data_IF_200444995544
#
_entry.id   IF_200444995544
#
_cell.length_a   1.000
_cell.length_b   1.000
_cell.length_c   1.000
_cell.angle_alpha   90.00
_cell.angle_beta   90.00
_cell.angle_gamma   90.00
#
_symmetry.space_group_name_H-M   'P 1'
#
loop_
_entity.id
_entity.type
_entity.pdbx_description
1 polymer ?
#
# COMPACT_ATOMS: atom_id res chain seq x y z
N UNK A 1 -15.31 -31.43 -62.39
CA UNK A 1 -14.42 -31.70 -61.55
C UNK A 1 -14.62 -32.37 -60.29
N UNK A 2 -14.54 -32.87 -59.62
CA UNK A 2 -14.12 -34.23 -58.03
C UNK A 2 -15.49 -32.73 -57.09
N UNK A 3 -16.24 -33.49 -56.25
CA UNK A 3 -16.00 -34.87 -54.98
C UNK A 3 -15.23 -34.85 -53.83
N UNK A 4 -16.96 -35.56 -53.02
CA UNK A 4 -16.67 -35.01 -51.64
C UNK A 4 -17.15 -36.73 -51.25
N UNK A 5 -16.86 -37.61 -50.22
CA UNK A 5 -15.51 -37.48 -48.72
C UNK A 5 -15.36 -38.96 -48.90
N UNK A 6 -14.19 -39.71 -47.72
CA UNK A 6 -14.66 -39.37 -46.63
C UNK A 6 -13.44 -39.09 -45.39
N UNK A 7 -14.10 -39.50 -44.02
CA UNK A 7 -13.20 -39.07 -43.14
C UNK A 7 -12.99 -40.51 -42.84
N UNK A 8 -11.74 -40.77 -42.27
CA UNK A 8 -11.07 -42.16 -40.92
C UNK A 8 -10.05 -41.81 -40.39
N UNK A 9 -10.43 -42.55 -39.39
CA UNK A 9 -9.68 -42.27 -37.99
C UNK A 9 -8.41 -43.21 -37.39
N UNK A 10 -7.54 -42.26 -36.03
CA UNK A 10 -6.70 -43.61 -35.40
C UNK A 10 -5.52 -43.82 -35.68
N UNK A 11 -4.20 -43.59 -35.41
CA UNK A 11 -3.16 -44.64 -35.05
C UNK A 11 -2.40 -44.22 -34.16
N UNK A 12 -2.76 -44.85 -32.51
CA UNK A 12 -1.88 -44.65 -31.67
C UNK A 12 -0.88 -45.53 -31.41
N UNK A 13 0.38 -45.11 -31.32
CA UNK A 13 1.54 -45.59 -31.09
C UNK A 13 2.63 -45.08 -29.59
N UNK A 14 2.21 -44.66 -28.30
CA UNK A 14 3.58 -45.47 -27.60
C UNK A 14 3.11 -46.83 -27.73
N UNK A 15 4.65 -47.31 -27.54
CA UNK A 15 5.97 -47.27 -26.54
C UNK A 15 7.25 -47.23 -26.97
N UNK A 16 8.81 -46.43 -26.45
CA UNK A 16 9.63 -47.30 -25.87
C UNK A 16 10.13 -46.77 -24.77
N UNK A 17 10.47 -47.67 -23.98
CA UNK A 17 11.22 -47.20 -22.41
C UNK A 17 12.53 -47.48 -22.46
N UNK A 18 13.48 -46.83 -21.93
CA UNK A 18 14.40 -46.78 -20.92
C UNK A 18 15.81 -47.40 -21.79
N UNK A 19 16.74 -46.85 -22.01
CA UNK A 19 18.22 -46.82 -21.39
C UNK A 19 18.68 -46.05 -20.48
N UNK A 20 18.73 -46.46 -18.94
CA UNK A 20 19.36 -45.90 -18.32
C UNK A 20 21.18 -45.74 -18.74
N UNK A 21 21.78 -44.90 -18.88
CA UNK A 21 23.38 -44.63 -18.96
C UNK A 21 23.61 -44.21 -17.69
N UNK A 22 24.49 -45.13 -16.93
CA UNK A 22 24.60 -44.41 -15.40
C UNK A 22 25.63 -43.17 -15.43
N UNK A 23 25.47 -42.39 -14.43
CA UNK A 23 26.63 -41.28 -14.15
C UNK A 23 27.65 -41.82 -13.59
N UNK A 24 28.87 -41.04 -13.69
CA UNK A 24 29.78 -40.76 -12.40
C UNK A 24 29.79 -38.97 -12.68
N UNK A 25 29.82 -38.62 -11.21
CA UNK A 25 30.13 -37.36 -11.36
C UNK A 25 31.60 -37.25 -11.57
N UNK A 26 31.62 -35.73 -11.88
CA UNK A 26 32.49 -34.11 -10.55
C UNK A 26 32.67 -33.42 -11.39
N UNK A 27 32.14 -32.43 -10.29
CA UNK A 27 33.04 -30.82 -10.56
C UNK A 27 32.61 -29.84 -11.26
N UNK A 28 32.01 -29.33 -11.72
CA UNK A 28 31.94 -27.91 -11.58
C UNK A 28 30.90 -26.93 -10.91
N UNK A 29 30.82 -26.74 -9.85
CA UNK A 29 29.59 -25.67 -9.27
C UNK A 29 30.54 -24.44 -9.81
N UNK A 30 29.35 -23.51 -11.30
CA UNK A 30 29.47 -21.77 -11.47
C UNK A 30 28.33 -21.83 -11.37
N UNK A 31 27.52 -21.44 -9.97
CA UNK A 31 26.26 -21.36 -9.71
C UNK A 31 26.09 -19.61 -10.28
N UNK A 32 25.71 -19.55 -11.94
CA UNK A 32 25.42 -18.38 -11.51
C UNK A 32 23.88 -17.77 -10.93
N UNK A 33 24.09 -17.97 -9.76
CA UNK A 33 23.14 -16.99 -9.23
C UNK A 33 22.59 -15.45 -9.64
N UNK A 34 21.66 -15.32 -10.53
CA UNK A 34 21.06 -14.32 -11.17
C UNK A 34 20.68 -14.02 -9.87
N UNK A 35 21.53 -12.62 -9.65
CA UNK A 35 20.79 -11.36 -8.57
C UNK A 35 19.96 -10.41 -8.97
N UNK A 36 18.65 -10.83 -9.50
CA UNK A 36 17.43 -10.12 -8.99
C UNK A 36 17.38 -9.61 -8.08
N UNK A 37 17.34 -7.82 -8.03
CA UNK A 37 17.16 -7.54 -7.05
C UNK A 37 15.47 -7.76 -6.44
N UNK A 38 15.81 -8.19 -5.17
CA UNK A 38 14.49 -8.43 -4.37
C UNK A 38 13.70 -6.88 -4.15
N UNK A 39 12.57 -6.70 -4.42
CA UNK A 39 12.00 -5.14 -3.87
C UNK A 39 12.20 -5.48 -2.63
N UNK A 40 12.69 -5.07 -1.90
CA UNK A 40 12.46 -4.57 -0.88
C UNK A 40 11.41 -3.75 -0.75
N UNK A 41 10.61 -4.04 0.23
CA UNK A 41 9.42 -2.78 0.42
C UNK A 41 10.16 -2.08 1.09
N UNK A 42 10.40 -0.75 0.44
CA UNK A 42 10.79 0.51 1.11
C UNK A 42 9.66 0.62 2.30
N UNK A 43 10.37 0.41 3.69
CA UNK A 43 9.65 0.80 4.98
C UNK A 43 9.77 2.57 4.91
N UNK A 44 8.54 2.90 4.46
CA UNK A 44 7.86 3.92 4.02
C UNK A 44 7.42 3.96 5.56
N UNK A 45 7.91 4.80 5.81
CA UNK A 45 7.22 5.71 7.33
C UNK A 45 5.94 6.01 6.66
N UNK A 46 4.93 5.57 7.29
CA UNK A 46 3.17 5.62 6.42
C UNK A 46 3.05 7.09 6.29
N UNK A 47 3.06 7.52 5.44
CA UNK A 47 3.73 8.65 4.67
C UNK A 47 3.03 9.71 5.68
N UNK A 48 1.66 9.41 6.47
CA UNK A 48 1.13 10.88 7.04
C UNK A 48 1.86 10.88 8.51
N UNK A 49 2.91 10.02 8.99
CA UNK A 49 3.05 10.25 10.43
C UNK A 49 4.54 11.48 9.86
N UNK A 50 5.26 11.06 9.18
CA UNK A 50 6.43 11.98 8.88
C UNK A 50 5.56 13.37 7.89
N UNK A 51 4.51 13.05 7.22
CA UNK A 51 4.35 14.32 6.96
C UNK A 51 3.68 15.53 7.84
N UNK A 52 2.95 15.05 9.13
CA UNK A 52 2.35 15.70 10.23
C UNK A 52 3.56 16.40 10.98
N UNK A 53 4.73 15.32 10.99
CA UNK A 53 5.69 16.25 11.32
C UNK A 53 6.36 17.88 10.13
N UNK A 54 6.05 17.39 9.26
CA UNK A 54 6.71 18.27 8.21
C UNK A 54 5.90 19.46 8.41
N UNK A 55 4.71 18.91 8.26
CA UNK A 55 3.46 19.77 8.10
C UNK A 55 2.96 20.99 9.75
N UNK A 56 3.89 20.53 10.71
CA UNK A 56 3.90 20.85 12.05
C UNK A 56 2.84 20.88 13.12
N UNK A 57 1.64 19.48 12.58
CA UNK A 57 0.65 19.29 13.09
C UNK A 57 0.91 19.08 14.18
N UNK A 58 2.05 18.41 14.52
CA UNK A 58 2.36 18.38 16.65
C UNK A 58 2.48 19.48 17.31
N UNK A 59 2.66 20.90 16.43
CA UNK A 59 2.45 21.94 17.53
C UNK A 59 1.08 22.39 18.50
N UNK A 60 -0.32 21.36 17.54
CA UNK A 60 -1.50 21.71 18.22
C UNK A 60 -1.89 20.40 18.84
N UNK A 61 -1.38 19.00 17.94
CA UNK A 61 -1.69 17.79 18.16
C UNK A 61 -1.30 16.82 19.44
N UNK A 62 0.18 17.27 20.05
CA UNK A 62 1.16 16.61 20.54
C UNK A 62 -0.08 16.89 22.19
N UNK A 63 0.62 15.80 22.87
CA UNK A 63 0.15 15.68 24.18
C UNK A 63 0.61 16.64 25.33
N UNK A 64 0.22 17.86 25.58
CA UNK A 64 0.77 18.62 26.60
C UNK A 64 0.53 20.05 25.66
N UNK A 65 0.29 19.90 24.51
CA UNK A 65 0.63 21.37 23.75
C UNK A 65 -0.14 22.71 24.31
N UNK A 66 0.59 23.79 24.18
CA UNK A 66 -0.37 24.93 24.54
C UNK A 66 -2.01 25.41 24.05
N UNK A 67 -2.75 24.47 22.97
CA UNK A 67 -3.72 24.09 22.29
C UNK A 67 -4.40 23.39 23.22
N UNK A 68 -4.99 22.97 24.08
CA UNK A 68 -5.85 22.53 25.18
C UNK A 68 -6.91 21.75 24.65
N UNK A 69 -7.63 22.60 23.69
CA UNK A 69 -9.04 21.82 22.72
C UNK A 69 -8.37 21.24 21.52
N UNK A 70 -7.37 21.12 21.21
CA UNK A 70 -6.90 20.29 20.03
C UNK A 70 -6.69 18.71 20.22
N UNK A 71 -7.49 17.84 19.68
CA UNK A 71 -7.15 16.80 20.41
C UNK A 71 -5.84 15.83 19.73
N UNK A 72 -6.04 14.87 20.42
CA UNK A 72 -4.35 14.10 19.99
C UNK A 72 -4.72 13.38 18.93
N UNK A 73 -3.28 12.87 17.94
CA UNK A 73 -3.54 12.10 17.07
C UNK A 73 -4.67 11.00 17.44
N UNK A 74 -4.13 10.18 18.73
CA UNK A 74 -4.71 8.96 18.95
C UNK A 74 -5.98 9.06 19.67
N UNK A 75 -6.52 10.08 19.50
CA UNK A 75 -7.85 10.46 19.61
C UNK A 75 -8.52 10.61 18.09
N UNK A 76 -8.11 11.53 17.74
CA UNK A 76 -8.21 11.54 16.17
C UNK A 76 -8.83 9.53 15.15
N UNK A 77 -7.59 9.58 15.69
CA UNK A 77 -7.33 8.09 15.30
C UNK A 77 -8.88 7.17 15.60
N UNK A 78 -8.93 7.17 17.07
CA UNK A 78 -10.35 6.74 17.60
C UNK A 78 -11.22 6.95 16.82
N UNK A 79 -11.90 7.89 16.70
CA UNK A 79 -13.25 9.02 15.93
C UNK A 79 -13.08 8.44 14.63
N UNK A 80 -12.28 8.48 13.60
CA UNK A 80 -12.01 7.97 12.57
C UNK A 80 -11.88 6.76 12.15
N UNK A 81 -11.43 5.84 13.13
CA UNK A 81 -11.87 4.38 12.59
C UNK A 81 -13.30 3.90 12.13
N UNK A 82 -14.15 4.40 12.40
CA UNK A 82 -15.46 4.01 11.49
C UNK A 82 -15.48 4.46 10.29
N UNK A 83 -14.56 5.10 9.54
CA UNK A 83 -14.33 5.56 8.39
C UNK A 83 -13.31 4.23 7.37
N UNK A 84 -13.03 2.99 8.22
CA UNK A 84 -11.82 2.33 7.68
C UNK A 84 -12.75 1.43 6.59
N UNK A 85 -12.23 1.08 5.68
CA UNK A 85 -12.81 0.21 4.56
C UNK A 85 -12.88 1.32 3.36
N UNK A 86 -13.52 2.69 3.74
CA UNK A 86 -14.40 3.60 2.94
C UNK A 86 -13.04 3.98 1.98
N UNK A 87 -13.24 3.76 0.79
CA UNK A 87 -11.95 4.10 -0.52
C UNK A 87 -11.72 5.49 -0.67
N UNK A 88 -12.78 6.00 0.11
CA UNK A 88 -13.07 7.79 -0.32
C UNK A 88 -13.42 8.51 0.76
N UNK A 89 -13.29 7.84 1.93
CA UNK A 89 -13.43 8.62 3.02
C UNK A 89 -12.14 9.49 3.26
N UNK A 90 -10.94 9.21 2.84
CA UNK A 90 -9.73 9.98 3.35
C UNK A 90 -9.99 11.49 2.92
N UNK A 91 -10.33 11.20 1.36
CA UNK A 91 -10.33 12.19 0.50
C UNK A 91 -11.40 13.25 0.83
N UNK A 92 -12.65 12.78 1.07
CA UNK A 92 -13.75 13.98 1.92
C UNK A 92 -13.20 14.25 2.51
N UNK A 93 -12.73 13.77 3.68
CA UNK A 93 -11.89 14.49 5.54
C UNK A 93 -10.85 15.11 4.60
N UNK A 94 -10.42 14.87 3.91
CA UNK A 94 -8.79 16.19 3.88
C UNK A 94 -10.06 17.31 2.93
N UNK A 95 -10.90 17.05 1.95
CA UNK A 95 -11.71 18.45 1.70
C UNK A 95 -12.06 19.61 3.19
N UNK A 96 -12.89 18.57 4.05
CA UNK A 96 -13.39 19.13 4.98
C UNK A 96 -12.03 19.31 5.97
N UNK A 97 -11.33 19.21 6.31
CA UNK A 97 -10.16 19.78 7.20
C UNK A 97 -9.43 21.23 6.52
N UNK A 98 -9.76 21.17 4.92
CA UNK A 98 -9.16 22.48 4.71
C UNK A 98 -10.22 23.43 4.44
N UNK A 99 -11.21 23.12 4.51
CA UNK A 99 -12.36 24.10 4.62
C UNK A 99 -12.35 24.85 5.88
N UNK A 100 -12.31 24.18 7.15
CA UNK A 100 -12.45 24.24 8.25
C UNK A 100 -13.58 24.35 8.73
N UNK A 101 -14.43 23.64 8.45
CA UNK A 101 -15.69 22.91 8.62
C UNK A 101 -16.14 21.36 8.62
N UNK A 102 -16.48 20.40 9.60
CA UNK A 102 -17.20 20.89 10.54
C UNK A 102 -15.92 21.12 11.46
N UNK A 103 -14.82 21.51 11.50
CA UNK A 103 -13.62 21.14 12.73
C UNK A 103 -13.36 22.55 12.62
N UNK A 104 -14.07 23.23 13.67
CA UNK A 104 -14.09 24.70 14.56
C UNK A 104 -13.28 24.58 15.34
N UNK A 105 -12.73 26.17 15.73
CA UNK A 105 -12.57 26.98 15.11
C UNK A 105 -11.82 27.10 13.22
N UNK A 106 -12.05 27.58 12.65
CA UNK A 106 -10.86 28.17 11.52
C UNK A 106 -9.55 28.35 11.95
N UNK A 107 -8.94 27.00 11.51
CA UNK A 107 -7.39 26.72 11.24
C UNK A 107 -6.55 27.14 10.14
N UNK A 108 -5.60 28.17 10.08
CA UNK A 108 -5.08 28.50 8.71
C UNK A 108 -4.20 27.47 8.29
N UNK A 109 -3.61 26.63 9.10
CA UNK A 109 -2.77 25.18 8.51
C UNK A 109 -3.11 24.39 7.82
N UNK A 110 -4.20 24.25 8.52
CA UNK A 110 -5.34 23.36 7.71
C UNK A 110 -5.78 23.64 6.35
N UNK A 111 -6.29 25.21 6.02
CA UNK A 111 -6.23 25.65 4.74
C UNK A 111 -5.72 25.58 4.35
N UNK A 112 -4.32 25.61 4.17
CA UNK A 112 -3.24 25.58 3.32
C UNK A 112 -2.66 24.65 2.93
N UNK A 113 -3.30 23.16 3.09
CA UNK A 113 -2.56 21.84 2.77
C UNK A 113 -2.95 22.07 1.39
N UNK A 114 -2.37 20.86 0.44
CA UNK A 114 -2.91 20.60 -0.25
C UNK A 114 -3.89 19.67 -0.66
N UNK A 115 -4.71 19.50 -1.59
CA UNK A 115 -6.17 18.40 -1.44
C UNK A 115 -4.83 17.17 -1.54
N UNK A 116 -3.92 16.32 -1.57
CA UNK A 116 -3.13 15.18 -1.64
C UNK A 116 -2.86 14.92 -0.43
N UNK A 117 -1.87 15.91 0.54
CA UNK A 117 -1.42 16.10 1.33
C UNK A 117 -2.55 16.26 2.62
N UNK A 118 -3.60 16.83 2.75
CA UNK A 118 -4.67 16.41 3.65
C UNK A 118 -5.31 14.70 3.18
N UNK A 119 -5.29 14.46 2.17
CA UNK A 119 -6.05 13.22 2.04
C UNK A 119 -5.11 12.07 2.62
N UNK A 120 -3.60 12.30 2.04
CA UNK A 120 -2.58 11.22 3.11
C UNK A 120 -2.70 11.68 4.57
N UNK A 121 -2.98 12.68 5.18
CA UNK A 121 -3.34 12.87 6.51
C UNK A 121 -4.10 11.93 7.36
N UNK A 122 -5.38 12.25 6.32
CA UNK A 122 -6.64 11.51 7.13
C UNK A 122 -6.69 10.19 6.70
N UNK A 123 -6.11 9.56 5.65
CA UNK A 123 -5.81 8.52 5.64
C UNK A 123 -4.82 7.26 6.24
N UNK A 124 -3.98 8.45 7.29
CA UNK A 124 -3.51 7.68 8.31
C UNK A 124 -3.90 7.98 9.35
N UNK A 125 -5.16 8.95 9.81
CA UNK A 125 -5.75 8.81 11.05
C UNK A 125 -6.78 7.91 10.76
N UNK A 126 -7.77 7.79 9.66
CA UNK A 126 -8.27 6.58 9.44
C UNK A 126 -7.82 5.29 9.49
N UNK A 127 -6.69 5.03 9.31
CA UNK A 127 -5.60 3.45 9.61
C UNK A 127 -4.98 3.68 11.05
N UNK A 128 -5.32 4.58 11.31
CA UNK A 128 -5.24 4.42 13.24
C UNK A 128 -3.69 5.15 14.00
N UNK A 129 -3.43 6.63 12.99
CA UNK A 129 -2.42 7.06 13.22
C UNK A 129 -1.25 6.40 13.92
N UNK A 130 -0.89 5.29 13.65
CA UNK A 130 0.10 3.95 14.21
C UNK A 130 1.21 5.05 13.87
N UNK A 131 2.70 5.38 14.85
CA UNK A 131 3.78 5.90 14.67
C UNK A 131 4.88 4.71 14.22
N UNK A 132 5.83 5.41 13.00
CA UNK A 132 6.72 4.32 12.47
C UNK A 132 7.34 3.75 14.03
N UNK A 133 7.24 2.09 13.69
CA UNK A 133 8.07 1.42 14.43
C UNK A 133 9.55 1.54 14.23
#
# INVERSE_FOLDING_TARGET
MSALPPADRRAVARPARARRVALPALTACLLGLGLAPIPVPAEDLPAGAALAVEMGCHNCHRPGSRHADAPTFEHLARELAKHRGDPQAAARLGVELRKGEPFHPRVVAHEQLSPETAAKLMQWLVDGAKRSQ
#
